data_IF_569117371863
#
_entry.id   IF_569117371863
#
_cell.length_a   1.000
_cell.length_b   1.000
_cell.length_c   1.000
_cell.angle_alpha   90.00
_cell.angle_beta   90.00
_cell.angle_gamma   90.00
#
_symmetry.space_group_name_H-M   'P 1'
#
loop_
_entity.id
_entity.type
_entity.pdbx_description
1 polymer ?
#
# COMPACT_ATOMS: atom_id res chain seq x y z
N UNK A 1 5.13 -16.86 15.68
CA UNK A 1 4.97 -17.84 15.12
C UNK A 1 5.05 -17.32 13.65
N UNK A 2 5.83 -17.98 12.76
CA UNK A 2 5.83 -18.04 11.27
C UNK A 2 5.38 -18.88 10.45
N UNK A 3 4.11 -18.33 9.69
CA UNK A 3 3.53 -19.44 9.03
C UNK A 3 4.37 -19.28 7.49
N UNK A 4 4.05 -20.53 6.93
CA UNK A 4 4.69 -21.14 5.78
C UNK A 4 3.92 -20.87 4.58
N UNK A 5 2.89 -21.07 4.76
CA UNK A 5 1.58 -20.77 3.79
C UNK A 5 0.35 -20.42 4.61
N UNK A 6 -0.24 -19.62 2.94
CA UNK A 6 -1.48 -18.72 3.66
C UNK A 6 -2.67 -19.72 4.28
N UNK A 7 -2.81 -21.04 3.85
CA UNK A 7 -3.71 -21.75 4.36
C UNK A 7 -3.19 -22.00 5.76
N UNK A 8 -2.36 -21.95 6.45
CA UNK A 8 -1.96 -22.15 7.90
C UNK A 8 -2.03 -20.63 8.63
N UNK A 9 -1.83 -19.42 8.03
CA UNK A 9 -2.09 -18.09 8.49
C UNK A 9 -3.96 -18.27 8.93
N UNK A 10 -4.16 -18.69 7.64
CA UNK A 10 -6.11 -18.01 7.68
C UNK A 10 -6.41 -19.30 8.62
N UNK A 11 -5.77 -20.73 9.05
CA UNK A 11 -6.49 -21.47 10.08
C UNK A 11 -6.39 -21.18 11.54
N UNK A 12 -5.74 -20.38 11.54
CA UNK A 12 -5.07 -19.72 13.05
C UNK A 12 -6.58 -19.30 13.68
N UNK A 13 -6.84 -20.04 14.80
CA UNK A 13 -7.67 -20.11 15.54
C UNK A 13 -8.39 -18.03 16.07
N UNK A 14 -7.17 -17.62 16.17
CA UNK A 14 -7.42 -15.70 16.17
C UNK A 14 -8.53 -15.48 15.23
N UNK A 15 -8.66 -15.97 13.88
CA UNK A 15 -9.85 -15.67 13.33
C UNK A 15 -10.73 -16.23 13.58
N UNK A 16 -11.25 -17.09 14.33
CA UNK A 16 -12.82 -17.66 14.22
C UNK A 16 -13.73 -16.59 13.95
N UNK A 17 -13.66 -15.20 14.54
CA UNK A 17 -15.08 -14.33 15.11
C UNK A 17 -14.52 -13.50 13.73
N UNK A 18 -13.67 -13.65 12.87
CA UNK A 18 -13.02 -12.74 11.86
C UNK A 18 -13.84 -13.36 10.69
N UNK A 19 -14.68 -11.75 9.81
CA UNK A 19 -15.57 -12.12 8.85
C UNK A 19 -14.51 -11.66 7.71
N UNK A 20 -13.99 -10.79 7.93
CA UNK A 20 -12.45 -10.21 7.21
C UNK A 20 -11.11 -9.88 7.69
N UNK A 21 -10.10 -9.98 6.60
CA UNK A 21 -8.96 -9.99 7.40
C UNK A 21 -8.29 -8.53 6.77
N UNK A 22 -8.17 -7.29 7.35
CA UNK A 22 -7.36 -6.37 6.53
C UNK A 22 -5.57 -6.45 6.57
N UNK A 23 -5.00 -6.64 5.36
CA UNK A 23 -3.57 -6.50 5.49
C UNK A 23 -3.35 -5.03 5.08
N UNK A 24 -2.39 -4.76 6.20
CA UNK A 24 -1.56 -3.18 5.51
C UNK A 24 -0.85 -3.44 4.68
N UNK A 25 -0.39 -1.96 3.86
CA UNK A 25 0.63 -2.15 3.19
C UNK A 25 1.43 -1.52 3.45
N UNK A 26 2.66 -2.42 3.52
CA UNK A 26 3.69 -2.11 3.83
C UNK A 26 4.45 -1.08 2.61
N UNK A 27 5.16 0.10 2.57
CA UNK A 27 5.50 0.42 1.53
C UNK A 27 7.30 0.80 1.68
N UNK A 28 7.35 -0.12 0.51
CA UNK A 28 8.63 0.30 -0.60
C UNK A 28 9.19 0.92 -1.68
N UNK A 29 10.29 1.91 -0.84
CA UNK A 29 10.61 3.25 -1.75
C UNK A 29 11.28 2.61 -3.11
N UNK A 30 12.09 3.63 -3.63
CA UNK A 30 12.67 3.69 -5.07
C UNK A 30 14.12 3.02 -4.55
N UNK A 31 14.72 3.57 -3.19
CA UNK A 31 16.01 3.01 -2.59
C UNK A 31 17.23 3.86 -3.53
N UNK A 32 16.96 5.03 -4.05
CA UNK A 32 17.86 5.69 -5.11
C UNK A 32 18.10 5.42 -6.47
N UNK A 33 17.03 4.00 -6.81
CA UNK A 33 17.18 3.77 -8.04
C UNK A 33 16.99 4.51 -8.97
N UNK A 34 17.30 4.90 -10.26
CA UNK A 34 17.02 6.03 -11.23
C UNK A 34 16.76 4.88 -12.22
N UNK A 35 17.34 4.02 -12.66
CA UNK A 35 17.10 2.95 -13.76
C UNK A 35 16.34 2.05 -13.51
N UNK A 36 15.74 0.94 -14.15
CA UNK A 36 15.27 -0.08 -13.91
C UNK A 36 16.55 -1.32 -14.37
N UNK A 37 16.17 -2.04 -13.26
CA UNK A 37 17.14 -3.03 -13.09
C UNK A 37 16.94 -4.08 -13.35
N UNK A 38 17.03 -5.66 -14.25
CA UNK A 38 15.81 -7.05 -14.84
C UNK A 38 16.48 -7.81 -13.36
N UNK A 39 15.88 -7.65 -12.18
CA UNK A 39 16.07 -8.07 -11.35
C UNK A 39 14.47 -8.51 -10.68
N UNK A 40 13.83 -9.48 -9.63
CA UNK A 40 12.80 -9.21 -8.75
C UNK A 40 12.35 -7.88 -8.16
N UNK A 41 11.49 -8.01 -7.77
CA UNK A 41 10.79 -6.44 -6.99
C UNK A 41 11.57 -6.65 -5.71
N UNK A 42 11.55 -7.35 -4.96
CA UNK A 42 12.10 -8.04 -3.85
C UNK A 42 13.30 -7.94 -3.90
N UNK A 43 14.60 -7.92 -4.48
CA UNK A 43 15.33 -8.26 -4.44
C UNK A 43 16.21 -6.45 -4.83
N UNK A 44 15.16 -5.79 -5.54
CA UNK A 44 15.57 -4.36 -5.77
C UNK A 44 15.22 -3.35 -4.91
N UNK A 45 14.35 -3.48 -4.15
CA UNK A 45 13.47 -2.64 -3.53
C UNK A 45 13.62 -3.32 -2.02
N UNK A 46 14.87 -3.43 -1.20
CA UNK A 46 14.39 -4.12 0.22
C UNK A 46 14.36 -3.10 1.15
N UNK A 47 14.40 -1.77 1.20
CA UNK A 47 14.32 -1.29 2.54
C UNK A 47 13.16 -0.55 2.26
N UNK A 48 12.24 -1.02 3.07
CA UNK A 48 10.75 -0.25 3.55
C UNK A 48 10.90 1.50 3.90
N UNK A 49 9.77 2.58 3.66
CA UNK A 49 10.09 3.42 3.52
C UNK A 49 9.83 3.67 5.21
N UNK A 50 10.41 4.57 5.78
CA UNK A 50 10.27 5.37 7.31
C UNK A 50 9.23 6.29 7.33
N UNK A 51 7.79 5.62 7.67
CA UNK A 51 6.84 6.31 7.94
C UNK A 51 6.67 7.27 8.93
N UNK A 52 7.06 8.39 8.73
CA UNK A 52 6.87 9.05 9.64
C UNK A 52 5.85 9.80 10.39
N UNK A 53 5.49 10.76 11.47
CA UNK A 53 4.25 10.87 11.84
C UNK A 53 3.50 12.10 10.74
N UNK A 54 3.98 12.91 10.25
CA UNK A 54 3.43 13.37 9.05
C UNK A 54 3.15 12.53 7.95
N UNK A 55 3.74 11.80 7.55
CA UNK A 55 3.76 10.72 6.86
C UNK A 55 1.87 10.30 7.24
N UNK A 56 2.28 10.03 8.37
CA UNK A 56 0.60 8.84 9.10
C UNK A 56 -0.39 10.21 9.16
N UNK A 57 -0.67 11.05 8.93
CA UNK A 57 -1.69 12.05 9.42
C UNK A 57 -2.12 11.70 7.73
N UNK A 58 -2.17 11.47 6.90
CA UNK A 58 -2.27 11.53 5.81
C UNK A 58 -3.25 10.16 5.58
N UNK A 59 -4.46 9.98 5.35
CA UNK A 59 -5.54 9.37 5.87
C UNK A 59 -5.59 8.16 4.73
N UNK A 60 -4.93 8.62 3.09
CA UNK A 60 -4.85 6.92 2.62
C UNK A 60 -3.94 6.54 2.82
N UNK A 61 -2.32 7.09 3.43
CA UNK A 61 -1.82 5.67 4.12
C UNK A 61 -2.56 4.83 5.15
N UNK A 62 -3.45 5.00 5.72
CA UNK A 62 -3.82 4.38 7.02
C UNK A 62 -4.77 3.59 6.39
N UNK A 63 -5.65 4.14 5.06
CA UNK A 63 -6.55 2.82 4.78
C UNK A 63 -5.83 2.04 4.01
N UNK A 64 -4.77 2.38 3.62
CA UNK A 64 -3.70 1.55 2.09
C UNK A 64 -3.75 -0.13 3.15
N UNK A 65 -4.68 -0.82 2.39
CA UNK A 65 -4.76 -2.16 2.94
C UNK A 65 -5.27 -3.14 1.54
N UNK A 66 -5.30 -4.44 1.94
CA UNK A 66 -6.14 -5.55 1.25
C UNK A 66 -6.62 -5.99 2.18
N UNK A 67 -7.91 -6.82 1.50
CA UNK A 67 -9.11 -7.70 2.38
C UNK A 67 -8.70 -9.00 2.00
N UNK A 68 -8.68 -9.81 2.69
CA UNK A 68 -9.04 -11.50 2.68
C UNK A 68 -10.47 -11.50 3.32
N UNK A 69 -11.53 -11.64 2.43
CA UNK A 69 -13.01 -11.69 3.34
C UNK A 69 -12.87 -13.59 3.22
N UNK A 70 -14.16 -14.04 4.11
CA UNK A 70 -14.62 -15.11 4.22
C UNK A 70 -16.01 -15.28 3.28
N UNK A 71 -15.91 -16.58 2.31
CA UNK A 71 -16.80 -17.00 1.36
C UNK A 71 -18.27 -16.89 2.06
N UNK A 72 -19.22 -16.46 0.92
CA UNK A 72 -20.93 -16.39 1.37
C UNK A 72 -21.11 -15.62 1.66
N UNK A 73 -20.17 -14.65 2.18
CA UNK A 73 -21.23 -13.07 2.55
C UNK A 73 -21.33 -12.19 1.80
N UNK A 74 -22.83 -11.80 2.17
CA UNK A 74 -23.17 -9.96 1.04
C UNK A 74 -22.29 -9.29 2.19
N UNK A 75 -21.60 -8.51 1.30
CA UNK A 75 -20.70 -7.75 1.77
C UNK A 75 -21.31 -6.25 1.24
N UNK A 76 -21.33 -5.28 2.23
CA UNK A 76 -21.90 -4.06 1.90
C UNK A 76 -19.92 -2.74 2.29
N UNK A 77 -20.31 -2.05 0.71
CA UNK A 77 -18.85 -1.29 1.06
C UNK A 77 -19.15 -0.63 2.25
N UNK A 78 -17.74 -0.08 2.76
CA UNK A 78 -17.42 0.92 3.58
C UNK A 78 -16.91 2.16 3.06
N UNK A 79 -15.05 2.10 3.67
CA UNK A 79 -14.34 3.43 3.14
C UNK A 79 -13.65 2.41 1.94
N UNK A 80 -13.48 2.38 0.84
CA UNK A 80 -12.31 1.86 -0.28
C UNK A 80 -12.96 0.31 -0.31
N UNK A 81 -12.15 0.10 -1.41
CA UNK A 81 -12.82 -1.45 -1.75
C UNK A 81 -12.42 -2.78 -0.67
N UNK A 82 -11.59 -1.90 0.28
CA UNK A 82 -11.24 -3.47 1.19
C UNK A 82 -11.64 -2.71 2.66
N UNK A 83 -12.76 -2.32 2.77
CA UNK A 83 -13.10 -2.11 4.26
C UNK A 83 -14.83 -2.70 3.89
N UNK A 84 -15.33 -3.09 4.95
CA UNK A 84 -16.37 -3.76 4.51
C UNK A 84 -17.51 -3.39 5.76
N UNK A 85 -18.61 -2.99 6.03
CA UNK A 85 -19.48 -1.94 7.18
C UNK A 85 -20.18 -2.82 7.73
N UNK A 86 -20.54 -4.38 7.13
CA UNK A 86 -21.37 -5.40 7.61
C UNK A 86 -20.26 -6.41 7.86
N UNK A 87 -19.20 -6.40 8.38
CA UNK A 87 -18.40 -7.59 8.79
C UNK A 87 -17.83 -6.52 10.06
N UNK A 88 -17.91 -8.21 10.27
CA UNK A 88 -16.28 -8.09 11.77
C UNK A 88 -15.24 -8.12 10.99
N UNK A 89 -14.51 -6.72 11.23
CA UNK A 89 -12.88 -6.61 10.27
C UNK A 89 -11.72 -6.73 11.38
N UNK A 90 -11.20 -7.33 11.22
CA UNK A 90 -9.82 -7.65 11.96
C UNK A 90 -8.77 -7.49 11.56
N UNK A 91 -7.71 -7.02 12.62
CA UNK A 91 -6.01 -6.96 11.81
C UNK A 91 -5.57 -8.04 11.46
N UNK A 92 -4.35 -8.40 11.16
CA UNK A 92 -3.47 -10.11 11.13
C UNK A 92 -3.07 -10.72 12.22
N UNK A 93 -3.24 -9.91 13.70
CA UNK A 93 -3.27 -10.50 14.57
C UNK A 93 -4.39 -10.90 15.71
N UNK A 94 -5.32 -10.94 14.64
CA UNK A 94 -7.00 -11.34 15.36
C UNK A 94 -7.66 -10.50 16.09
N UNK A 95 -7.24 -9.27 16.62
CA UNK A 95 -8.02 -7.96 17.05
C UNK A 95 -9.01 -7.83 16.12
N UNK A 96 -10.15 -7.32 16.41
CA UNK A 96 -11.11 -6.44 16.06
C UNK A 96 -11.29 -5.19 15.26
N UNK A 97 -10.91 -4.78 14.48
CA UNK A 97 -10.60 -3.15 13.18
C UNK A 97 -11.79 -2.67 13.81
N UNK A 98 -11.57 -1.49 14.65
CA UNK A 98 -12.74 -0.74 15.35
C UNK A 98 -13.18 0.71 14.31
N UNK A 99 -11.97 0.74 13.58
CA UNK A 99 -11.69 1.87 12.96
C UNK A 99 -10.53 1.81 11.79
N UNK A 100 -10.79 1.58 10.42
CA UNK A 100 -10.42 2.12 9.15
C UNK A 100 -9.34 3.13 8.89
N UNK A 101 -9.60 4.31 9.65
CA UNK A 101 -8.31 5.23 9.72
C UNK A 101 -7.27 4.75 11.14
N UNK A 102 -7.44 3.60 11.94
CA UNK A 102 -6.32 2.87 12.65
C UNK A 102 -5.09 2.96 12.13
N UNK A 103 -3.94 3.40 12.94
CA UNK A 103 -2.32 2.96 12.11
C UNK A 103 -1.94 1.96 11.75
N UNK A 104 -1.39 1.40 10.36
CA UNK A 104 -1.57 0.17 10.48
C UNK A 104 -0.73 -0.44 10.91
N UNK A 105 -1.04 -2.03 10.84
CA UNK A 105 -0.28 -3.03 11.96
C UNK A 105 0.22 -4.05 11.07
N UNK A 106 1.91 -3.57 11.39
CA UNK A 106 2.72 -4.80 10.48
C UNK A 106 3.12 -6.13 11.26
N UNK A 107 2.82 -6.55 12.11
CA UNK A 107 3.19 -7.16 13.46
C UNK A 107 2.82 -8.65 12.87
N UNK A 108 1.80 -8.95 12.03
CA UNK A 108 1.94 -10.32 11.77
C UNK A 108 2.48 -10.33 10.50
N UNK A 109 1.36 -9.54 9.77
CA UNK A 109 1.36 -9.79 8.15
C UNK A 109 1.37 -8.40 7.83
N UNK A 110 1.92 -8.34 6.37
CA UNK A 110 1.60 -6.94 5.79
C UNK A 110 1.82 -7.40 4.27
N UNK A 111 1.46 -6.42 3.30
CA UNK A 111 1.61 -6.48 1.56
C UNK A 111 3.06 -5.50 1.37
N UNK A 112 3.89 -6.01 0.71
CA UNK A 112 4.98 -4.90 0.84
C UNK A 112 4.30 -4.58 -0.95
N UNK A 113 4.35 -2.77 -0.57
CA UNK A 113 3.43 -2.13 -2.15
C UNK A 113 5.17 -1.03 -2.45
N UNK A 114 4.92 -1.59 -3.68
CA UNK A 114 5.95 -1.21 -4.21
C UNK A 114 5.61 0.38 -5.59
N UNK A 115 5.23 1.31 -4.56
CA UNK A 115 4.53 2.00 -5.56
C UNK A 115 5.27 3.27 -6.46
N UNK A 116 6.71 3.18 -6.13
CA UNK A 116 7.17 3.92 -7.43
C UNK A 116 8.27 3.37 -7.79
N UNK A 117 8.81 2.02 -7.47
CA UNK A 117 9.61 1.24 -7.95
C UNK A 117 11.56 2.39 -8.08
N UNK A 118 12.05 2.20 -9.59
CA UNK A 118 13.19 3.06 -10.10
C UNK A 118 12.27 4.19 -10.48
N UNK A 119 12.71 5.38 -10.57
CA UNK A 119 12.46 6.89 -11.35
C UNK A 119 11.80 6.68 -12.82
N UNK A 120 13.03 5.62 -13.64
CA UNK A 120 12.14 5.23 -14.56
C UNK A 120 11.29 4.84 -14.83
N UNK A 121 10.76 3.19 -13.95
CA UNK A 121 9.70 2.50 -13.99
C UNK A 121 8.81 3.67 -13.49
N UNK A 122 8.82 4.76 -12.82
CA UNK A 122 7.80 5.43 -11.92
C UNK A 122 7.33 6.63 -13.16
N UNK A 123 7.95 6.92 -13.81
CA UNK A 123 7.93 7.67 -15.52
C UNK A 123 7.30 7.04 -16.20
N UNK A 124 7.50 5.91 -16.80
CA UNK A 124 6.88 5.13 -17.44
C UNK A 124 5.47 5.12 -16.77
N UNK A 125 4.97 4.62 -15.62
CA UNK A 125 4.04 4.47 -15.26
C UNK A 125 3.11 5.67 -15.10
N UNK A 126 3.64 7.16 -15.25
CA UNK A 126 2.63 7.80 -15.41
C UNK A 126 2.19 8.26 -16.35
N UNK A 127 3.26 8.05 -17.57
CA UNK A 127 3.02 8.35 -18.95
C UNK A 127 2.30 7.13 -20.06
N UNK A 128 1.46 5.89 -19.19
CA UNK A 128 0.84 4.88 -19.37
C UNK A 128 -0.60 5.27 -18.91
N UNK A 129 -0.69 6.35 -17.91
CA UNK A 129 -2.04 6.26 -17.51
C UNK A 129 -2.64 5.72 -16.11
N UNK A 130 -3.61 6.07 -15.80
CA UNK A 130 -4.88 4.82 -15.12
C UNK A 130 -5.95 4.32 -15.57
N UNK A 131 -5.96 3.58 -15.36
CA UNK A 131 -7.34 2.61 -16.21
C UNK A 131 -8.59 3.62 -16.21
N UNK A 132 -8.77 4.57 -14.97
CA UNK A 132 -9.82 5.09 -14.95
C UNK A 132 -9.28 6.76 -15.16
N UNK A 133 -8.05 7.02 -15.22
CA UNK A 133 -8.02 8.35 -15.47
C UNK A 133 -6.95 8.54 -16.29
N UNK A 134 -7.00 8.60 -17.66
CA UNK A 134 -5.82 8.30 -19.20
C UNK A 134 -5.54 10.24 -19.25
N UNK A 135 -4.80 10.44 -19.20
CA UNK A 135 -3.86 11.87 -19.13
C UNK A 135 -4.70 13.00 -18.43
N UNK A 136 -5.12 12.92 -16.95
CA UNK A 136 -6.15 13.61 -16.45
C UNK A 136 -4.69 14.37 -15.87
N UNK A 137 -4.44 15.88 -15.25
CA UNK A 137 -3.46 16.60 -15.33
C UNK A 137 -3.33 16.51 -13.86
N UNK A 138 -4.58 15.94 -12.96
CA UNK A 138 -5.25 15.84 -11.73
C UNK A 138 -4.52 14.70 -10.92
N UNK A 139 -4.59 13.91 -12.07
CA UNK A 139 -4.27 12.38 -11.67
C UNK A 139 -2.81 12.21 -11.08
N UNK A 140 -2.00 13.32 -12.50
CA UNK A 140 -0.23 13.61 -12.68
C UNK A 140 0.06 14.11 -11.27
N UNK A 141 -0.62 15.31 -10.80
CA UNK A 141 -0.07 15.91 -9.84
C UNK A 141 -0.68 15.19 -8.24
N UNK A 142 -1.70 14.39 -8.32
CA UNK A 142 -1.66 13.59 -7.59
C UNK A 142 -0.75 12.34 -7.39
N UNK A 143 -0.74 11.94 -8.43
CA UNK A 143 0.59 10.91 -8.39
C UNK A 143 2.29 11.25 -7.85
N UNK A 144 2.49 12.49 -8.43
CA UNK A 144 3.77 13.24 -8.47
C UNK A 144 3.72 13.69 -6.72
N UNK A 145 2.54 14.14 -6.55
CA UNK A 145 2.50 14.50 -4.82
C UNK A 145 2.49 13.25 -3.70
N UNK A 146 1.35 12.10 -4.37
CA UNK A 146 2.01 10.73 -3.96
C UNK A 146 3.39 10.64 -3.58
N UNK A 147 4.31 10.32 -4.41
CA UNK A 147 5.41 10.38 -4.48
C UNK A 147 6.34 11.37 -3.87
N UNK A 148 6.18 12.21 -3.72
CA UNK A 148 7.10 13.45 -3.05
C UNK A 148 6.58 12.85 -1.75
N UNK A 149 5.44 13.08 -1.61
CA UNK A 149 5.18 12.77 0.40
C UNK A 149 5.50 11.57 0.96
N UNK A 150 6.00 10.45 -0.09
CA UNK A 150 6.35 9.05 0.62
C UNK A 150 7.59 9.19 0.53
N UNK A 151 8.51 9.83 -0.22
CA UNK A 151 9.31 9.60 -0.37
C UNK A 151 10.43 11.17 -0.53
N UNK A 152 10.10 11.67 0.77
CA UNK A 152 10.65 13.35 0.82
C UNK A 152 12.09 13.67 0.72
N UNK A 153 12.92 12.43 -0.26
CA UNK A 153 14.30 12.54 -0.34
C UNK A 153 14.75 12.95 -1.72
N UNK A 154 13.85 13.45 -2.63
CA UNK A 154 14.18 13.60 -4.12
C UNK A 154 14.69 15.00 -3.93
N UNK A 155 16.22 14.95 -3.84
CA UNK A 155 16.53 16.60 -3.55
C UNK A 155 15.91 17.37 -4.71
N UNK A 156 15.82 18.61 -4.90
CA UNK A 156 15.20 19.70 -5.51
C UNK A 156 15.55 19.60 -7.58
N UNK A 157 16.83 19.27 -7.39
CA UNK A 157 17.32 18.61 -8.33
C UNK A 157 16.56 17.33 -9.62
N UNK A 158 15.93 16.50 -8.63
CA UNK A 158 15.21 15.20 -9.40
C UNK A 158 13.76 15.61 -10.19
N UNK A 159 13.11 16.54 -9.04
CA UNK A 159 11.95 16.98 -9.88
C UNK A 159 12.04 17.99 -10.47
N UNK A 160 13.14 19.00 -10.84
CA UNK A 160 13.20 19.71 -12.44
C UNK A 160 13.20 18.74 -13.53
N UNK A 161 13.68 17.64 -12.99
CA UNK A 161 13.99 16.80 -14.79
C UNK A 161 12.61 16.80 -14.96
N UNK A 162 11.66 16.08 -14.09
CA UNK A 162 10.19 15.75 -14.58
C UNK A 162 9.39 16.53 -15.31
N UNK A 163 9.72 17.89 -14.64
CA UNK A 163 8.85 19.15 -15.11
C UNK A 163 9.09 19.67 -16.49
N UNK A 164 10.80 19.81 -16.78
CA UNK A 164 11.14 20.37 -17.83
C UNK A 164 11.27 19.39 -19.33
N UNK A 165 10.75 17.70 -19.06
CA UNK A 165 10.49 17.03 -20.43
C UNK A 165 9.23 16.32 -21.09
#
# INVERSE_FOLDING_TARGET
MNYTFINDFLSSNVFNNCQSIIINWKYYGDNDKLYYEPKPLRERFIKPVNITEEIMKNEYIYSAAKSIVRGGLHLIWGHFPHYFKNTVNCRPNGKILEDYLSPPDHSKAYIKHYTTKSTEEFIERLNKGDVYYKFDTFYLNYKIKEYYFLFNKIKKKKLNWLIIN
#
